data_IF_623030827641
#
_entry.id   IF_623030827641
#
_cell.length_a   1.000
_cell.length_b   1.000
_cell.length_c   1.000
_cell.angle_alpha   90.00
_cell.angle_beta   90.00
_cell.angle_gamma   90.00
#
_symmetry.space_group_name_H-M   'P 1'
#
loop_
_entity.id
_entity.type
_entity.pdbx_description
1 polymer ?
#
# COMPACT_ATOMS: atom_id res chain seq x y z
N UNK A 1 10.25 -21.96 -33.36
CA UNK A 1 8.82 -22.19 -32.88
C UNK A 1 8.60 -21.11 -34.02
N UNK A 2 7.46 -22.30 -34.42
CA UNK A 2 6.81 -21.56 -36.15
C UNK A 2 5.94 -20.57 -35.50
N UNK A 3 5.37 -19.99 -34.41
CA UNK A 3 5.04 -18.68 -34.04
C UNK A 3 5.75 -17.30 -34.71
N UNK A 4 7.16 -17.82 -34.29
CA UNK A 4 7.43 -16.26 -34.74
C UNK A 4 7.92 -16.40 -36.33
N UNK A 5 7.31 -17.02 -36.98
CA UNK A 5 7.84 -17.07 -38.64
C UNK A 5 6.66 -15.73 -38.91
N UNK A 6 5.08 -15.95 -38.38
CA UNK A 6 4.34 -14.95 -38.71
C UNK A 6 4.79 -13.83 -38.99
N UNK A 7 3.74 -12.84 -39.74
CA UNK A 7 3.87 -11.47 -39.79
C UNK A 7 3.55 -10.91 -38.63
N UNK A 8 3.81 -9.77 -38.55
CA UNK A 8 3.93 -9.04 -36.84
C UNK A 8 2.33 -9.04 -36.80
N UNK A 9 1.80 -8.16 -37.40
CA UNK A 9 -0.21 -8.75 -37.50
C UNK A 9 -0.69 -9.59 -37.07
N UNK A 10 -0.28 -10.85 -37.59
CA UNK A 10 -0.76 -11.92 -37.13
C UNK A 10 -0.76 -12.87 -35.70
N UNK A 11 1.12 -12.55 -35.28
CA UNK A 11 1.56 -12.69 -34.07
C UNK A 11 0.69 -11.65 -33.65
N UNK A 12 0.49 -10.20 -33.66
CA UNK A 12 -0.34 -9.59 -32.10
C UNK A 12 -1.27 -10.01 -32.00
N UNK A 13 -2.36 -10.82 -32.71
CA UNK A 13 -3.64 -11.08 -32.69
C UNK A 13 -3.58 -12.30 -32.34
N UNK A 14 -2.74 -13.73 -32.71
CA UNK A 14 -2.44 -14.72 -31.96
C UNK A 14 -2.33 -14.20 -30.84
N UNK A 15 -1.49 -13.64 -30.15
CA UNK A 15 -1.51 -13.27 -28.47
C UNK A 15 -2.51 -12.53 -28.01
N UNK A 16 -3.37 -11.46 -28.64
CA UNK A 16 -4.61 -10.86 -28.24
C UNK A 16 -5.17 -12.16 -28.03
N UNK A 17 -5.42 -13.20 -28.42
CA UNK A 17 -6.60 -14.23 -28.02
C UNK A 17 -5.75 -15.41 -26.53
N UNK A 18 -4.46 -15.11 -26.64
CA UNK A 18 -4.02 -16.18 -25.61
C UNK A 18 -4.23 -15.49 -24.21
N UNK A 19 -4.57 -16.19 -23.41
CA UNK A 19 -5.17 -15.48 -21.85
C UNK A 19 -3.42 -15.07 -20.79
N UNK A 20 -3.43 -14.04 -20.33
CA UNK A 20 -2.35 -13.38 -19.40
C UNK A 20 -0.86 -14.86 -19.41
N UNK A 21 -2.06 -15.79 -18.02
CA UNK A 21 -1.01 -16.83 -17.20
C UNK A 21 -0.48 -17.62 -18.39
N UNK A 22 -0.58 -17.70 -19.79
CA UNK A 22 -0.30 -18.80 -21.21
C UNK A 22 0.63 -17.69 -21.84
N UNK A 23 0.83 -16.64 -21.84
CA UNK A 23 1.28 -15.87 -22.36
C UNK A 23 2.37 -15.49 -21.52
N UNK A 24 2.97 -15.70 -20.32
CA UNK A 24 3.39 -15.89 -19.49
C UNK A 24 4.19 -16.67 -19.29
N UNK A 25 3.30 -17.86 -19.59
CA UNK A 25 4.41 -19.11 -19.86
C UNK A 25 5.19 -18.70 -21.09
N UNK A 26 4.29 -18.67 -22.43
CA UNK A 26 5.31 -18.57 -23.96
C UNK A 26 6.10 -17.73 -23.94
N UNK A 27 6.42 -16.65 -22.48
CA UNK A 27 7.55 -15.94 -22.50
C UNK A 27 8.58 -16.53 -21.89
N UNK A 28 8.73 -17.30 -21.19
CA UNK A 28 9.76 -17.92 -20.69
C UNK A 28 10.56 -19.04 -21.84
N UNK A 29 9.48 -19.40 -23.02
CA UNK A 29 10.51 -20.12 -23.60
C UNK A 29 11.94 -19.47 -24.58
N UNK A 30 12.50 -17.96 -24.93
CA UNK A 30 12.89 -17.62 -25.30
C UNK A 30 13.00 -16.29 -24.72
N UNK A 31 13.97 -15.42 -24.42
CA UNK A 31 13.89 -14.08 -24.65
C UNK A 31 13.43 -13.86 -25.61
N UNK A 32 13.90 -13.64 -27.29
CA UNK A 32 13.56 -13.69 -28.22
C UNK A 32 11.58 -12.95 -28.42
N UNK A 33 11.16 -14.53 -27.91
CA UNK A 33 9.54 -14.51 -27.40
C UNK A 33 8.82 -13.48 -26.47
N UNK A 34 9.55 -13.53 -25.52
CA UNK A 34 9.27 -12.14 -24.24
C UNK A 34 9.56 -10.63 -24.63
N UNK A 35 10.68 -10.83 -25.61
CA UNK A 35 10.50 -9.21 -26.37
C UNK A 35 9.42 -8.76 -27.33
N UNK A 36 9.22 -10.13 -27.84
CA UNK A 36 8.32 -10.06 -29.33
C UNK A 36 6.96 -10.13 -28.69
N UNK A 37 5.89 -10.39 -27.69
CA UNK A 37 5.15 -10.40 -26.69
C UNK A 37 5.05 -9.01 -25.98
N UNK A 38 6.56 -8.37 -25.16
CA UNK A 38 6.61 -7.13 -24.75
C UNK A 38 5.74 -6.13 -25.67
N UNK A 39 6.69 -6.04 -27.28
CA UNK A 39 6.98 -5.05 -28.12
C UNK A 39 4.75 -5.18 -28.63
N UNK A 40 4.55 -6.44 -28.64
CA UNK A 40 3.02 -6.31 -29.73
C UNK A 40 1.86 -6.19 -28.45
N UNK A 41 1.88 -6.66 -27.51
CA UNK A 41 0.97 -6.60 -26.17
C UNK A 41 1.16 -5.57 -25.61
N UNK A 42 1.58 -4.04 -25.85
CA UNK A 42 2.08 -2.77 -25.02
C UNK A 42 0.74 -2.35 -24.74
N UNK A 43 -0.13 -2.48 -25.61
CA UNK A 43 -1.03 -1.53 -25.41
C UNK A 43 -2.32 -2.06 -24.36
N UNK A 44 -2.09 -3.54 -24.42
CA UNK A 44 -3.13 -3.88 -23.25
C UNK A 44 -2.82 -3.95 -22.11
N UNK A 45 -1.09 -3.39 -21.73
CA UNK A 45 -0.30 -3.53 -20.68
C UNK A 45 -0.24 -2.27 -19.89
N UNK A 46 -0.48 -1.28 -20.59
CA UNK A 46 -1.15 0.55 -20.40
C UNK A 46 -2.00 0.68 -19.38
N UNK A 47 -3.09 -0.57 -19.61
CA UNK A 47 -4.06 -0.68 -19.23
C UNK A 47 -4.05 -1.43 -17.22
N UNK A 48 -2.74 -2.27 -17.19
CA UNK A 48 -2.48 -2.46 -15.85
C UNK A 48 -2.67 -1.59 -15.09
N UNK A 49 -3.64 -1.62 -13.84
CA UNK A 49 -3.74 -1.07 -12.91
C UNK A 49 -2.80 -1.27 -11.98
N UNK A 50 -2.48 -2.55 -11.29
CA UNK A 50 -1.32 -2.99 -10.62
C UNK A 50 -1.09 -4.81 -10.94
N UNK A 51 0.42 -4.45 -9.98
CA UNK A 51 0.73 -6.25 -9.68
C UNK A 51 1.23 -6.08 -8.55
N UNK A 52 -0.12 -7.30 -7.81
CA UNK A 52 0.29 -7.38 -6.57
C UNK A 52 0.31 -8.61 -5.95
N UNK A 53 1.38 -8.82 -4.85
CA UNK A 53 2.05 -9.68 -4.46
C UNK A 53 1.72 -10.16 -2.84
N UNK A 54 0.83 -10.89 -2.93
CA UNK A 54 0.32 -11.14 -1.29
C UNK A 54 0.97 -12.66 -0.87
N UNK A 55 1.41 -12.89 -0.19
CA UNK A 55 2.06 -14.00 1.08
C UNK A 55 1.61 -14.29 2.14
N UNK A 56 0.73 -15.51 2.10
CA UNK A 56 0.63 -16.39 3.37
C UNK A 56 1.36 -16.70 4.51
N UNK A 57 0.82 -17.14 5.68
CA UNK A 57 1.04 -18.15 6.43
C UNK A 57 2.21 -18.95 6.02
N UNK A 58 1.62 -19.57 4.98
CA UNK A 58 1.70 -20.85 4.74
C UNK A 58 3.27 -21.03 3.34
N UNK A 59 3.73 -19.47 3.58
CA UNK A 59 4.45 -19.07 2.29
C UNK A 59 4.19 -19.43 1.09
N UNK A 60 3.18 -19.78 0.70
CA UNK A 60 2.27 -19.52 -0.68
C UNK A 60 2.36 -17.89 -0.92
N UNK A 61 3.06 -17.67 -2.86
CA UNK A 61 2.89 -16.52 -2.38
C UNK A 61 1.54 -16.62 -3.87
N UNK A 62 0.61 -15.76 -4.14
CA UNK A 62 -0.07 -14.97 -4.75
C UNK A 62 0.16 -13.55 -5.62
N UNK A 63 0.53 -14.11 -7.04
CA UNK A 63 0.75 -12.86 -7.71
C UNK A 63 -0.81 -12.77 -8.46
N UNK A 64 -1.04 -11.96 -8.17
CA UNK A 64 -1.98 -11.07 -9.30
C UNK A 64 -1.70 -10.00 -10.27
N UNK A 65 -2.21 -9.98 -11.31
CA UNK A 65 -2.36 -8.57 -12.20
C UNK A 65 -3.60 -8.33 -12.85
N UNK A 66 -3.87 -7.16 -12.40
CA UNK A 66 -5.24 -6.86 -12.34
C UNK A 66 -5.39 -5.37 -13.37
N UNK A 67 -6.36 -5.52 -14.72
CA UNK A 67 -6.66 -4.46 -15.23
C UNK A 67 -8.27 -4.55 -15.55
N UNK A 68 -8.72 -3.79 -16.27
CA UNK A 68 -9.94 -3.58 -16.67
C UNK A 68 -10.07 -5.15 -17.61
N UNK A 69 -9.42 -5.60 -19.04
CA UNK A 69 -9.59 -6.68 -19.42
C UNK A 69 -8.90 -7.70 -18.97
N UNK A 70 -7.70 -7.66 -18.55
CA UNK A 70 -6.82 -9.28 -17.77
C UNK A 70 -7.07 -9.09 -16.15
N UNK A 71 -7.30 -10.14 -16.18
CA UNK A 71 -7.47 -11.04 -14.95
C UNK A 71 -6.37 -12.34 -14.81
N UNK A 72 -4.95 -11.40 -14.38
CA UNK A 72 -3.92 -12.58 -14.28
C UNK A 72 -3.71 -13.10 -13.04
N UNK A 73 -3.54 -14.09 -13.03
CA UNK A 73 -3.37 -14.57 -11.41
C UNK A 73 -2.39 -16.20 -12.04
N UNK A 74 -1.44 -16.43 -10.33
CA UNK A 74 -1.04 -17.19 -10.18
C UNK A 74 -0.03 -17.41 -8.99
N UNK A 75 -0.13 -18.76 -8.53
CA UNK A 75 0.40 -18.97 -7.53
C UNK A 75 1.79 -19.53 -7.32
N UNK A 76 2.38 -19.63 -6.21
CA UNK A 76 3.50 -20.13 -5.93
C UNK A 76 3.54 -20.69 -4.20
N UNK A 77 3.75 -22.20 -4.35
CA UNK A 77 3.47 -23.35 -3.31
C UNK A 77 5.05 -23.76 -2.79
N UNK A 78 5.40 -23.60 -1.64
CA UNK A 78 6.20 -24.17 -1.42
C UNK A 78 6.36 -25.84 -1.41
N UNK A 79 7.40 -26.31 -1.55
CA UNK A 79 7.06 -27.70 -1.26
C UNK A 79 7.37 -28.40 -0.03
N UNK A 80 6.73 -28.92 0.16
CA UNK A 80 6.56 -30.18 1.71
C UNK A 80 7.33 -31.27 1.66
N UNK A 81 7.86 -32.22 2.97
CA UNK A 81 8.82 -33.13 2.91
C UNK A 81 8.04 -34.33 2.28
N UNK A 82 6.42 -34.12 1.85
CA UNK A 82 6.02 -35.24 1.04
C UNK A 82 5.72 -35.54 -0.41
N UNK A 83 6.69 -34.15 -1.09
CA UNK A 83 6.61 -34.02 -2.19
C UNK A 83 8.32 -34.39 -2.80
N UNK A 84 8.17 -34.91 -3.86
CA UNK A 84 9.34 -34.92 -4.43
C UNK A 84 10.54 -34.24 -4.61
N UNK A 85 11.66 -34.12 -5.34
CA UNK A 85 13.31 -32.93 -5.25
C UNK A 85 12.32 -32.22 -6.38
N UNK A 86 12.63 -31.20 -6.55
CA UNK A 86 12.91 -30.10 -7.57
C UNK A 86 13.30 -30.36 -8.31
N UNK A 87 12.97 -30.38 -9.85
CA UNK A 87 13.62 -30.37 -11.14
C UNK A 87 13.50 -29.19 -11.45
N UNK A 88 14.96 -28.11 -11.68
CA UNK A 88 14.53 -26.80 -11.36
C UNK A 88 14.13 -26.63 -13.20
N UNK A 89 13.49 -25.33 -13.15
CA UNK A 89 13.09 -25.27 -14.88
C UNK A 89 13.09 -23.67 -14.90
N UNK A 90 13.70 -23.21 -16.35
CA UNK A 90 14.43 -21.96 -16.80
C UNK A 90 12.85 -20.96 -16.24
N UNK A 91 11.86 -20.37 -15.73
CA UNK A 91 10.74 -19.94 -15.56
C UNK A 91 11.21 -18.23 -14.64
N UNK A 92 10.31 -17.38 -15.22
CA UNK A 92 10.66 -16.58 -15.06
C UNK A 92 11.70 -15.38 -15.24
N UNK A 93 13.14 -16.10 -15.89
CA UNK A 93 14.43 -16.08 -16.17
C UNK A 93 15.29 -16.69 -15.22
N UNK A 94 14.25 -17.49 -14.36
CA UNK A 94 15.73 -18.03 -13.30
C UNK A 94 16.37 -18.96 -13.89
N UNK A 95 17.58 -18.86 -13.61
CA UNK A 95 18.57 -20.31 -13.96
C UNK A 95 18.17 -21.73 -13.34
N UNK A 96 18.78 -22.56 -13.79
CA UNK A 96 18.31 -24.18 -13.17
C UNK A 96 19.11 -24.08 -11.77
N UNK A 97 19.69 -23.04 -11.40
CA UNK A 97 20.03 -23.09 -9.57
C UNK A 97 19.23 -22.61 -8.94
N UNK A 98 18.56 -22.01 -9.24
CA UNK A 98 16.99 -21.53 -8.75
C UNK A 98 15.79 -22.91 -8.55
N UNK A 99 15.54 -23.78 -7.49
CA UNK A 99 14.56 -24.58 -7.74
C UNK A 99 13.63 -24.39 -7.54
N UNK A 100 12.96 -23.92 -9.12
CA UNK A 100 11.58 -22.94 -9.06
C UNK A 100 10.86 -24.40 -10.70
N UNK A 101 9.71 -24.82 -10.31
CA UNK A 101 9.38 -25.45 -11.39
C UNK A 101 7.52 -25.25 -11.82
N UNK A 102 7.33 -25.65 -12.68
CA UNK A 102 6.06 -25.79 -13.05
C UNK A 102 5.31 -26.56 -12.56
N UNK A 103 4.24 -26.59 -11.82
CA UNK A 103 3.68 -27.46 -10.87
C UNK A 103 2.40 -28.14 -11.97
N UNK A 104 2.64 -30.04 -11.68
CA UNK A 104 2.68 -31.04 -13.17
C UNK A 104 1.09 -30.46 -13.31
N UNK A 105 0.32 -30.61 -12.10
CA UNK A 105 -0.97 -30.94 -12.73
C UNK A 105 -1.96 -29.46 -12.96
N UNK A 106 -1.49 -27.82 -12.64
CA UNK A 106 -1.59 -27.04 -12.54
C UNK A 106 -1.21 -25.73 -13.35
N UNK A 107 -0.98 -26.45 -14.90
CA UNK A 107 0.04 -25.66 -15.84
C UNK A 107 0.09 -24.15 -16.26
N UNK A 108 1.18 -23.36 -16.02
CA UNK A 108 0.48 -21.85 -16.60
C UNK A 108 0.16 -21.26 -15.02
N UNK A 109 -0.55 -21.37 -14.34
CA UNK A 109 -1.33 -21.31 -13.07
C UNK A 109 -0.72 -21.22 -11.68
N UNK A 110 0.43 -22.80 -11.26
CA UNK A 110 0.99 -22.78 -10.47
C UNK A 110 2.31 -23.38 -10.75
N UNK A 111 3.19 -22.61 -9.42
CA UNK A 111 4.30 -23.12 -9.67
C UNK A 111 5.50 -23.87 -8.02
N UNK A 112 6.27 -24.39 -7.86
CA UNK A 112 6.61 -25.09 -6.93
C UNK A 112 8.06 -24.62 -6.33
N UNK A 113 8.23 -23.97 -5.47
CA UNK A 113 9.80 -23.75 -5.21
C UNK A 113 10.13 -24.42 -3.66
N UNK A 114 11.38 -24.39 -3.47
CA UNK A 114 12.06 -24.11 -1.84
C UNK A 114 12.12 -23.11 -1.35
N UNK A 115 11.42 -24.02 -0.54
CA UNK A 115 11.06 -23.02 0.97
C UNK A 115 12.34 -22.12 1.15
N UNK A 116 13.52 -22.68 1.69
CA UNK A 116 15.05 -21.83 1.86
C UNK A 116 15.13 -20.86 0.81
N UNK A 117 14.83 -21.00 -0.26
CA UNK A 117 15.25 -20.45 -1.17
C UNK A 117 14.27 -18.55 -1.65
N UNK A 118 13.10 -18.84 -1.13
CA UNK A 118 11.90 -17.78 -1.20
C UNK A 118 12.01 -16.21 -1.48
N UNK A 119 13.07 -15.77 -1.01
CA UNK A 119 13.59 -14.76 -1.00
C UNK A 119 13.70 -14.35 -2.61
N UNK A 120 14.93 -15.48 -3.23
CA UNK A 120 15.59 -15.39 -4.58
C UNK A 120 14.09 -15.46 -5.25
N UNK A 121 13.55 -16.26 -5.16
CA UNK A 121 12.41 -16.84 -5.70
C UNK A 121 11.28 -15.46 -6.29
N UNK A 122 11.05 -15.14 -5.01
CA UNK A 122 9.81 -13.61 -5.37
C UNK A 122 11.23 -12.41 -5.88
N UNK A 123 12.65 -12.28 -5.58
CA UNK A 123 12.68 -11.15 -6.38
C UNK A 123 13.12 -11.52 -7.86
N UNK A 124 13.56 -12.87 -8.02
CA UNK A 124 13.42 -13.08 -9.49
C UNK A 124 12.12 -13.00 -10.31
N UNK A 125 10.78 -13.32 -9.74
CA UNK A 125 9.39 -13.44 -10.00
C UNK A 125 9.53 -12.03 -10.14
N UNK A 126 9.60 -10.91 -9.54
CA UNK A 126 9.29 -9.53 -9.24
C UNK A 126 10.55 -8.70 -10.69
N UNK A 127 11.58 -8.87 -10.56
CA UNK A 127 12.32 -8.04 -11.66
C UNK A 127 12.47 -8.85 -12.99
N UNK A 128 11.45 -9.73 -13.06
CA UNK A 128 11.02 -10.77 -14.54
C UNK A 128 9.85 -9.83 -14.80
N UNK A 129 8.64 -9.69 -13.75
CA UNK A 129 7.50 -8.70 -13.85
C UNK A 129 7.77 -7.20 -14.32
N UNK A 130 8.80 -7.08 -13.42
CA UNK A 130 9.15 -5.22 -13.83
C UNK A 130 9.89 -5.46 -14.94
N UNK A 131 10.42 -5.93 -15.64
CA UNK A 131 11.07 -5.90 -16.87
C UNK A 131 9.88 -6.62 -18.05
N UNK A 132 8.97 -7.32 -16.96
CA UNK A 132 8.33 -7.38 -18.18
C UNK A 132 7.15 -6.20 -18.79
N UNK A 133 6.66 -5.62 -17.71
CA UNK A 133 5.58 -4.61 -18.26
C UNK A 133 6.27 -3.57 -17.74
N UNK A 134 7.00 -3.05 -17.20
CA UNK A 134 8.05 -1.49 -16.91
C UNK A 134 7.20 -0.95 -15.91
N UNK A 135 7.89 0.45 -15.60
CA UNK A 135 7.67 1.43 -14.69
C UNK A 135 7.08 1.72 -14.67
N UNK A 136 5.75 1.79 -15.47
CA UNK A 136 4.18 2.71 -15.19
C UNK A 136 3.32 2.23 -14.45
N UNK A 137 3.44 0.54 -14.02
CA UNK A 137 2.33 0.40 -13.94
C UNK A 137 3.15 0.33 -11.84
N UNK A 138 1.77 0.31 -10.70
CA UNK A 138 2.12 0.07 -9.28
C UNK A 138 1.96 -1.21 -9.25
N UNK A 139 3.31 -1.34 -8.76
CA UNK A 139 3.49 -2.75 -7.75
C UNK A 139 3.20 -2.53 -6.15
N UNK A 140 2.63 -3.44 -5.64
CA UNK A 140 2.09 -3.92 -4.23
C UNK A 140 2.56 -4.87 -3.94
N UNK A 141 2.99 -5.38 -2.56
CA UNK A 141 2.98 -5.98 -1.85
C UNK A 141 2.11 -6.22 -0.29
N UNK A 142 1.81 -7.35 -0.17
CA UNK A 142 0.88 -7.88 0.94
C UNK A 142 1.37 -8.84 1.14
N UNK A 143 1.85 -8.98 2.94
CA UNK A 143 2.08 -9.73 3.70
C UNK A 143 0.91 -10.03 4.98
N UNK A 144 -0.20 -11.50 4.76
CA UNK A 144 -1.02 -11.66 5.95
C UNK A 144 -0.81 -12.15 6.97
N UNK A 145 0.52 -13.29 6.87
CA UNK A 145 0.83 -14.09 7.61
C UNK A 145 1.90 -13.68 9.03
N UNK A 146 2.75 -14.32 9.26
CA UNK A 146 3.86 -14.27 10.44
C UNK A 146 4.85 -14.44 9.88
N UNK A 147 5.17 -13.74 8.73
CA UNK A 147 6.59 -13.62 8.35
C UNK A 147 6.38 -11.92 7.24
N UNK A 148 7.47 -11.28 7.51
CA UNK A 148 8.04 -9.98 7.16
C UNK A 148 8.18 -10.07 5.35
N UNK A 149 7.51 -9.62 4.48
CA UNK A 149 7.56 -9.48 2.63
C UNK A 149 8.90 -9.23 2.75
N UNK A 150 9.75 -9.71 1.97
CA UNK A 150 10.97 -9.63 0.75
C UNK A 150 11.14 -8.37 0.35
N UNK A 151 12.28 -7.60 0.26
CA UNK A 151 12.68 -6.06 0.40
C UNK A 151 12.97 -5.61 -1.52
N UNK A 152 11.70 -5.34 -1.83
CA UNK A 152 11.31 -5.50 -3.71
C UNK A 152 11.66 -4.68 -4.05
N UNK A 153 12.60 -3.64 -5.03
CA UNK A 153 12.37 -2.57 -5.83
C UNK A 153 11.57 -1.74 -6.36
N UNK A 154 11.16 -1.13 -6.61
CA UNK A 154 9.90 -0.11 -7.52
C UNK A 154 8.28 -0.13 -6.69
N UNK A 155 8.58 -0.86 -5.48
CA UNK A 155 6.81 -1.47 -4.73
C UNK A 155 6.67 0.33 -4.78
N UNK A 156 5.38 0.45 -5.01
CA UNK A 156 4.65 1.51 -4.64
C UNK A 156 3.79 1.47 -3.59
N UNK A 157 3.04 0.43 -3.30
CA UNK A 157 2.12 0.21 -2.01
C UNK A 157 2.42 -1.43 -1.16
N UNK A 158 2.91 -1.09 -0.35
CA UNK A 158 2.98 -2.47 1.03
C UNK A 158 2.23 -2.26 2.08
N UNK A 159 1.78 -3.13 2.28
CA UNK A 159 0.85 -3.85 3.21
C UNK A 159 1.37 -5.03 4.50
N UNK A 160 1.77 -4.93 5.79
CA UNK A 160 2.20 -5.72 6.21
C UNK A 160 1.60 -5.86 7.58
N UNK A 161 1.23 -7.37 7.76
CA UNK A 161 0.34 -7.47 8.97
C UNK A 161 1.72 -8.02 10.07
N UNK A 162 2.45 -6.89 10.84
CA UNK A 162 3.47 -7.34 11.51
C UNK A 162 3.49 -8.19 13.06
N UNK A 163 4.35 -9.55 12.52
CA UNK A 163 4.64 -10.60 13.11
C UNK A 163 4.90 -10.29 14.84
N UNK A 164 4.86 -11.11 15.73
CA UNK A 164 5.20 -10.85 16.80
C UNK A 164 6.60 -10.68 17.02
N UNK A 165 7.10 -9.88 18.04
CA UNK A 165 8.52 -10.16 18.34
C UNK A 165 9.68 -9.52 16.74
N UNK A 166 8.80 -8.81 16.03
CA UNK A 166 9.67 -8.22 14.88
C UNK A 166 10.21 -6.86 16.01
N UNK A 167 11.68 -6.49 15.38
CA UNK A 167 12.23 -6.30 16.19
C UNK A 167 12.43 -4.30 14.60
N UNK A 168 12.60 -3.49 15.10
CA UNK A 168 12.61 -2.70 14.18
C UNK A 168 13.25 -2.15 12.85
N UNK A 169 14.62 -3.09 13.27
CA UNK A 169 15.50 -2.84 12.13
C UNK A 169 14.96 -4.16 11.07
N UNK A 170 14.60 -5.25 11.81
CA UNK A 170 13.57 -6.30 10.49
C UNK A 170 12.40 -5.52 10.02
N UNK A 171 11.22 -4.65 10.21
CA UNK A 171 10.41 -3.88 10.09
C UNK A 171 11.36 -3.23 9.19
N UNK A 172 12.39 -2.20 9.00
CA UNK A 172 12.79 -0.98 8.45
C UNK A 172 13.23 -1.76 7.29
N UNK A 173 14.02 -2.63 7.25
CA UNK A 173 14.65 -3.46 5.92
C UNK A 173 13.27 -3.86 5.14
N UNK A 174 12.41 -4.15 5.24
CA UNK A 174 11.33 -4.42 4.12
C UNK A 174 11.26 -3.26 3.10
N UNK A 175 11.31 -2.33 3.62
CA UNK A 175 11.69 -0.61 3.21
C UNK A 175 12.21 0.22 2.11
N UNK A 176 13.74 -0.70 2.65
CA UNK A 176 14.72 -0.05 2.32
C UNK A 176 14.95 0.19 0.59
N UNK A 177 14.94 -1.13 0.01
CA UNK A 177 14.96 -1.02 -1.50
C UNK A 177 13.62 -0.41 -2.16
N UNK A 178 12.65 0.25 -1.40
CA UNK A 178 11.92 1.08 -2.18
C UNK A 178 11.26 2.23 -1.03
N UNK A 179 12.04 3.55 -0.66
CA UNK A 179 12.03 4.25 0.15
C UNK A 179 10.74 5.37 -0.46
N UNK A 180 10.23 5.88 -0.11
CA UNK A 180 9.01 6.80 0.15
C UNK A 180 8.34 6.73 -1.33
N UNK A 181 7.33 4.98 -0.88
CA UNK A 181 6.43 4.77 -1.17
C UNK A 181 5.00 5.57 -1.31
N UNK A 182 4.44 5.44 -2.20
CA UNK A 182 2.57 6.13 -2.21
C UNK A 182 2.02 5.50 -1.16
N UNK A 183 2.09 3.96 -0.54
CA UNK A 183 0.68 3.77 0.05
C UNK A 183 2.24 2.65 1.33
N UNK A 184 1.97 3.02 2.80
CA UNK A 184 2.52 1.89 3.15
C UNK A 184 1.31 1.79 4.84
N UNK A 185 0.87 0.30 4.88
CA UNK A 185 0.21 0.25 6.17
C UNK A 185 1.04 -0.67 6.61
N UNK A 186 0.92 -0.51 8.12
CA UNK A 186 1.99 -1.60 9.25
C UNK A 186 0.60 -1.89 9.86
N UNK A 187 -0.08 -2.84 10.11
CA UNK A 187 -0.73 -3.21 11.14
C UNK A 187 -0.51 -4.32 12.16
N UNK A 188 -0.99 -5.21 12.90
CA UNK A 188 -0.56 -6.16 13.51
C UNK A 188 0.47 -6.02 14.97
N UNK A 189 0.96 -6.66 15.73
CA UNK A 189 1.63 -6.74 16.86
C UNK A 189 3.36 -6.37 16.63
N UNK A 190 3.14 -4.88 16.48
CA UNK A 190 4.51 -4.20 16.67
C UNK A 190 4.70 -3.15 17.79
N UNK A 191 5.43 -3.31 18.60
CA UNK A 191 5.63 -2.81 19.64
C UNK A 191 7.26 -2.27 19.64
N UNK A 192 7.74 -1.98 18.76
CA UNK A 192 9.35 -1.73 18.64
C UNK A 192 9.41 -0.08 18.41
N UNK A 193 10.32 0.75 18.47
CA UNK A 193 10.53 1.82 18.25
C UNK A 193 10.87 2.16 16.35
N UNK A 194 10.52 2.52 16.21
CA UNK A 194 11.17 3.00 14.90
C UNK A 194 12.02 3.78 15.17
N UNK A 195 13.52 3.81 13.99
CA UNK A 195 14.64 4.84 14.17
C UNK A 195 14.37 6.14 13.85
N UNK A 196 15.20 7.13 14.04
CA UNK A 196 14.56 8.47 13.92
C UNK A 196 14.64 8.90 12.67
N UNK A 197 15.71 8.14 11.45
CA UNK A 197 15.52 8.46 10.62
C UNK A 197 14.96 7.66 9.41
N UNK A 198 14.10 6.70 10.08
CA UNK A 198 13.68 5.82 9.10
C UNK A 198 12.64 6.39 7.78
N UNK A 199 12.63 4.95 6.73
CA UNK A 199 12.20 5.32 5.53
C UNK A 199 10.66 4.92 5.90
N UNK A 200 9.81 4.80 6.60
CA UNK A 200 8.42 4.69 6.79
C UNK A 200 7.82 5.77 7.04
N UNK A 201 8.68 6.97 7.52
CA UNK A 201 8.32 8.16 7.69
C UNK A 201 7.83 9.08 6.33
N UNK A 202 8.54 8.71 5.58
CA UNK A 202 8.83 9.23 4.20
C UNK A 202 8.10 8.55 3.18
N UNK A 203 6.88 8.12 3.59
CA UNK A 203 6.00 7.13 2.66
C UNK A 203 4.85 8.86 2.18
N UNK A 204 4.25 8.49 1.62
CA UNK A 204 3.17 9.80 1.15
C UNK A 204 1.99 9.65 1.87
N UNK A 205 1.24 8.27 2.00
CA UNK A 205 0.57 7.78 2.87
C UNK A 205 0.91 6.54 3.59
N UNK A 206 0.78 7.06 5.71
CA UNK A 206 0.71 5.73 5.99
C UNK A 206 0.07 5.99 7.26
N UNK A 207 -0.63 4.53 7.09
CA UNK A 207 -1.77 3.73 7.94
C UNK A 207 -1.11 2.88 8.68
N UNK A 208 -1.05 3.24 10.38
CA UNK A 208 -0.54 2.38 11.03
C UNK A 208 -1.67 1.88 12.35
N UNK A 209 -1.83 0.76 12.36
CA UNK A 209 -2.74 0.03 13.53
C UNK A 209 -1.57 -0.34 14.93
N UNK A 210 -0.92 0.69 15.39
CA UNK A 210 -0.07 0.28 17.00
C UNK A 210 -1.70 0.31 18.27
N UNK A 211 -1.30 -0.87 18.81
CA UNK A 211 -2.04 -1.24 20.15
C UNK A 211 -0.81 -0.68 21.61
N UNK A 212 0.57 0.01 21.12
CA UNK A 212 1.63 0.35 21.82
C UNK A 212 1.48 2.28 21.92
N UNK A 213 2.36 2.70 22.67
CA UNK A 213 1.98 4.18 23.07
C UNK A 213 3.27 5.28 21.52
N UNK A 214 4.10 4.92 20.44
CA UNK A 214 4.64 5.27 19.59
C UNK A 214 4.42 6.38 18.66
N UNK A 215 3.19 6.35 18.71
CA UNK A 215 2.15 6.98 17.83
C UNK A 215 2.39 8.74 17.80
N UNK A 216 2.96 9.15 18.95
CA UNK A 216 3.13 10.67 18.70
C UNK A 216 5.01 10.80 18.21
N UNK A 217 5.83 9.65 18.44
CA UNK A 217 7.26 9.89 17.77
C UNK A 217 6.86 9.66 16.38
N UNK A 218 5.93 8.89 15.73
CA UNK A 218 5.47 8.67 14.13
C UNK A 218 5.33 9.98 14.17
N UNK A 219 4.19 10.51 14.64
CA UNK A 219 3.49 12.03 14.21
C UNK A 219 4.38 13.01 13.90
N UNK A 220 5.37 13.06 15.16
CA UNK A 220 6.72 14.47 15.10
C UNK A 220 7.39 14.26 14.00
N UNK A 221 7.51 12.87 13.07
CA UNK A 221 8.79 12.23 12.52
C UNK A 221 8.58 12.65 11.12
N UNK A 222 6.96 12.45 10.86
CA UNK A 222 6.41 11.87 9.70
C UNK A 222 6.51 13.31 8.38
N UNK A 223 6.81 12.75 7.71
CA UNK A 223 7.17 13.73 6.35
C UNK A 223 6.05 13.89 4.93
N UNK A 224 5.27 12.83 4.95
CA UNK A 224 3.98 12.60 3.95
C UNK A 224 2.80 13.56 4.20
N UNK A 225 2.02 12.96 3.47
CA UNK A 225 0.95 14.19 3.16
C UNK A 225 -0.33 13.15 4.09
N UNK A 226 -0.64 12.01 4.20
CA UNK A 226 -1.58 11.64 4.77
C UNK A 226 -0.96 10.55 6.11
N UNK A 227 -1.43 10.74 7.46
CA UNK A 227 -1.39 10.44 8.10
C UNK A 227 -2.59 9.56 9.09
N UNK A 228 -2.73 8.07 9.16
CA UNK A 228 -3.93 7.52 9.83
C UNK A 228 -3.54 6.52 11.02
N UNK A 229 -3.71 6.81 12.09
CA UNK A 229 -3.80 5.97 13.28
C UNK A 229 -5.08 5.02 13.71
N UNK A 230 -4.91 4.22 14.48
CA UNK A 230 -5.62 3.47 14.41
C UNK A 230 -5.59 2.65 15.90
N UNK A 231 -5.90 2.34 17.46
CA UNK A 231 -6.13 2.26 18.26
C UNK A 231 -4.74 2.79 19.19
N UNK A 232 -4.18 3.79 18.70
CA UNK A 232 -3.32 4.48 19.09
C UNK A 232 -3.29 5.63 20.12
N UNK A 233 -2.45 5.84 21.08
CA UNK A 233 -2.36 6.35 22.46
C UNK A 233 -1.64 8.26 21.91
N UNK A 234 -2.41 9.34 21.92
CA UNK A 234 -1.37 10.05 21.95
C UNK A 234 -1.22 10.93 23.06
N UNK A 235 -0.45 11.73 23.50
CA UNK A 235 -0.62 13.13 24.53
C UNK A 235 -1.30 14.05 23.97
N UNK A 236 -1.66 14.72 24.98
CA UNK A 236 -2.84 16.30 24.86
C UNK A 236 -1.13 16.98 24.18
N UNK A 237 -0.63 16.84 24.63
CA UNK A 237 0.55 18.12 24.53
C UNK A 237 1.16 17.99 22.93
N UNK A 238 1.52 16.74 22.50
CA UNK A 238 1.32 16.66 21.04
C UNK A 238 0.81 16.90 19.93
N UNK A 239 -0.92 16.78 20.44
CA UNK A 239 -1.54 17.49 19.09
C UNK A 239 -1.26 18.66 19.18
N UNK A 240 -1.41 19.29 20.48
CA UNK A 240 -1.68 20.69 20.72
C UNK A 240 -0.04 21.44 19.83
N UNK A 241 1.27 20.65 20.08
CA UNK A 241 2.13 21.02 19.31
C UNK A 241 1.78 20.80 18.01
N UNK A 242 1.33 19.89 17.27
CA UNK A 242 1.21 19.81 16.09
C UNK A 242 -0.01 20.84 15.60
N UNK A 243 -0.95 21.22 16.18
CA UNK A 243 -1.68 22.24 15.74
C UNK A 243 -1.36 23.43 15.83
N UNK A 244 -0.26 23.86 16.59
CA UNK A 244 0.75 25.20 16.58
C UNK A 244 1.18 25.38 15.76
N UNK A 245 2.36 24.73 15.68
CA UNK A 245 3.39 24.29 14.19
C UNK A 245 2.60 24.51 13.14
N UNK A 246 1.65 23.75 12.89
CA UNK A 246 0.95 24.24 11.51
C UNK A 246 0.17 25.41 11.17
N UNK A 247 -0.40 25.93 12.33
CA UNK A 247 -0.84 27.31 12.43
C UNK A 247 0.05 27.78 11.79
N UNK A 248 1.35 28.02 12.74
CA UNK A 248 2.53 29.16 12.34
C UNK A 248 3.06 28.80 11.29
N UNK A 249 2.72 27.89 10.49
CA UNK A 249 3.86 27.04 9.46
C UNK A 249 5.46 26.96 9.54
N UNK A 250 5.19 26.48 10.62
CA UNK A 250 6.50 26.27 11.54
C UNK A 250 6.97 24.26 10.93
N UNK A 251 5.85 23.65 11.17
CA UNK A 251 5.79 22.42 10.94
C UNK A 251 5.02 21.71 9.66
N UNK A 252 5.24 20.55 9.72
CA UNK A 252 3.75 19.44 9.09
C UNK A 252 2.99 20.61 7.75
N UNK A 253 3.73 21.19 6.73
CA UNK A 253 3.88 21.65 5.62
C UNK A 253 3.23 20.61 4.78
N UNK A 254 3.36 19.51 4.55
CA UNK A 254 3.66 18.53 3.52
C UNK A 254 2.01 17.97 4.06
N UNK A 255 1.47 17.92 5.28
CA UNK A 255 0.58 17.17 5.63
C UNK A 255 -1.10 17.61 5.29
N UNK A 256 -2.03 16.74 4.96
CA UNK A 256 -2.97 17.57 4.21
C UNK A 256 -4.07 16.36 5.20
N UNK A 257 -4.10 15.68 6.03
CA UNK A 257 -4.67 14.84 6.89
C UNK A 257 -3.87 14.11 7.77
N UNK A 258 -4.21 14.06 8.41
CA UNK A 258 -4.43 13.41 9.81
C UNK A 258 -5.44 12.95 10.80
N UNK A 259 -5.47 11.64 10.94
CA UNK A 259 -6.81 10.50 11.36
C UNK A 259 -6.16 10.39 12.75
N UNK A 260 -6.82 10.15 13.76
CA UNK A 260 -6.29 9.31 14.87
C UNK A 260 -7.15 8.94 15.51
N UNK A 261 -7.53 7.44 15.44
CA UNK A 261 -8.69 6.76 16.30
C UNK A 261 -8.14 5.83 17.43
N UNK A 262 -8.33 6.08 18.07
CA UNK A 262 -7.70 5.28 19.86
C UNK A 262 -8.98 4.89 20.18
N UNK A 263 -8.32 3.88 20.71
CA UNK A 263 -9.56 2.71 21.54
C UNK A 263 -10.19 3.70 22.64
N UNK A 264 -11.36 3.37 22.68
CA UNK A 264 -12.45 3.79 23.52
C UNK A 264 -12.41 3.87 25.19
N UNK A 265 -10.61 4.29 25.39
CA UNK A 265 -10.01 4.06 26.74
C UNK A 265 -9.74 5.53 27.06
N UNK A 266 -9.46 6.25 26.01
CA UNK A 266 -8.69 7.84 26.02
C UNK A 266 -9.78 9.01 25.72
N UNK A 267 -10.34 9.92 26.53
CA UNK A 267 -10.57 11.13 25.94
C UNK A 267 -10.19 12.63 25.93
N UNK A 268 -10.11 12.55 24.53
CA UNK A 268 -9.36 14.25 24.52
C UNK A 268 -10.37 15.67 24.28
N UNK A 269 -9.47 16.25 25.60
CA UNK A 269 -10.34 17.50 26.10
C UNK A 269 -9.92 18.46 25.17
N UNK A 270 -10.98 18.51 24.09
CA UNK A 270 -11.21 19.45 22.43
C UNK A 270 -10.97 21.11 23.15
N UNK A 271 -11.69 21.25 24.30
CA UNK A 271 -11.08 22.71 24.80
C UNK A 271 -9.94 23.31 25.54
N UNK A 272 -9.61 22.06 25.99
CA UNK A 272 -8.24 22.39 26.29
C UNK A 272 -7.08 22.25 25.27
N UNK A 273 -7.67 21.30 24.66
CA UNK A 273 -6.33 21.63 23.36
C UNK A 273 -6.83 22.96 22.28
N UNK A 274 -7.56 23.42 22.29
CA UNK A 274 -7.89 24.56 21.43
C UNK A 274 -7.51 26.15 21.96
N UNK A 275 -7.38 25.92 23.36
CA UNK A 275 -7.38 27.15 23.90
C UNK A 275 -6.98 28.22 23.59
N UNK A 276 -5.64 27.86 23.32
CA UNK A 276 -4.52 28.92 23.21
C UNK A 276 -4.32 28.71 21.05
N UNK A 277 -5.16 27.95 20.30
CA UNK A 277 -5.54 27.96 19.23
C UNK A 277 -5.96 29.05 18.38
N UNK A 278 -6.03 29.69 17.65
CA UNK A 278 -7.39 30.62 17.38
C UNK A 278 -7.76 30.21 16.20
N UNK A 279 -8.75 29.11 16.78
CA UNK A 279 -9.75 28.20 15.77
C UNK A 279 -10.86 29.21 16.07
N UNK A 280 -11.24 29.20 14.88
CA UNK A 280 -12.70 29.64 13.80
C UNK A 280 -14.01 28.56 13.80
N UNK A 281 -14.80 28.85 14.29
CA UNK A 281 -15.98 28.30 14.32
C UNK A 281 -17.12 28.21 13.14
N UNK A 282 -17.60 27.48 12.37
CA UNK A 282 -18.51 27.20 10.76
C UNK A 282 -19.80 27.90 11.82
N UNK A 283 -20.28 28.66 11.14
CA UNK A 283 -21.77 29.14 12.15
C UNK A 283 -23.26 28.46 11.63
N UNK A 284 -23.03 27.69 10.19
CA UNK A 284 -23.87 26.80 9.45
C UNK A 284 -23.42 25.80 8.54
N UNK A 285 -24.29 24.26 8.97
CA UNK A 285 -24.49 23.42 8.75
C UNK A 285 -24.29 23.41 6.73
N UNK A 286 -24.79 24.52 6.15
CA UNK A 286 -24.67 24.17 4.50
C UNK A 286 -22.84 24.60 4.38
N UNK A 287 -22.50 25.25 4.97
CA UNK A 287 -20.59 25.40 4.99
C UNK A 287 -20.28 23.61 5.12
N UNK A 288 -20.87 22.85 5.55
CA UNK A 288 -19.68 22.01 5.84
C UNK A 288 -19.22 21.14 4.92
N UNK A 289 -18.04 21.31 4.74
CA UNK A 289 -16.89 20.95 4.02
C UNK A 289 -16.83 19.15 3.61
N UNK A 290 -17.17 18.71 2.86
CA UNK A 290 -17.51 17.26 2.69
C UNK A 290 -16.21 16.78 2.46
N UNK A 291 -15.32 16.43 3.28
CA UNK A 291 -14.01 15.92 3.19
C UNK A 291 -14.14 14.56 2.84
N UNK A 292 -14.27 13.84 1.78
CA UNK A 292 -14.56 12.69 0.93
C UNK A 292 -12.93 12.56 0.21
N UNK A 293 -12.39 11.36 0.65
CA UNK A 293 -11.04 10.76 -0.20
C UNK A 293 -11.43 9.30 -0.32
N UNK A 294 -11.17 8.99 -1.50
CA UNK A 294 -11.42 7.97 -1.90
C UNK A 294 -9.48 6.79 -1.75
N UNK A 295 -9.38 5.55 -0.36
CA UNK A 295 -8.34 5.00 -0.64
C UNK A 295 -8.71 3.65 -1.11
N UNK A 296 -7.65 3.54 -1.69
CA UNK A 296 -7.54 1.41 -2.15
C UNK A 296 -7.10 0.66 -1.36
N UNK A 297 -7.77 0.52 -0.14
CA UNK A 297 -7.59 -0.23 0.82
C UNK A 297 -7.32 -1.69 0.32
N UNK A 298 -6.43 -2.24 0.71
CA UNK A 298 -6.57 -3.55 0.17
C UNK A 298 -6.91 -4.10 1.30
N UNK A 299 -7.37 -4.46 2.06
CA UNK A 299 -8.20 -4.87 3.22
C UNK A 299 -9.54 -4.67 2.72
N UNK A 300 -10.78 -5.81 2.42
CA UNK A 300 -11.97 -5.76 3.44
C UNK A 300 -11.98 -6.43 4.57
N UNK A 301 -11.80 -5.48 5.57
CA UNK A 301 -12.44 -5.70 6.51
C UNK A 301 -13.39 -5.12 7.04
N UNK A 302 -14.62 -5.23 7.18
CA UNK A 302 -15.72 -4.74 7.76
C UNK A 302 -15.90 -3.62 8.91
N UNK A 303 -14.85 -3.13 9.23
CA UNK A 303 -14.66 -2.07 10.49
C UNK A 303 -14.29 -0.69 10.15
N UNK A 304 -15.62 -0.26 10.09
CA UNK A 304 -15.83 0.98 9.47
C UNK A 304 -14.90 1.73 8.99
N UNK A 305 -14.53 2.23 8.30
CA UNK A 305 -14.43 3.05 7.40
C UNK A 305 -14.56 4.43 8.31
N UNK A 306 -14.11 5.20 9.14
CA UNK A 306 -14.22 6.38 8.99
C UNK A 306 -14.27 7.11 7.51
N UNK A 307 -14.92 6.78 6.48
CA UNK A 307 -14.95 7.51 5.38
C UNK A 307 -16.07 8.35 5.28
N UNK A 308 -16.70 9.07 6.58
CA UNK A 308 -17.67 9.55 7.23
C UNK A 308 -17.17 10.30 8.27
N UNK A 309 -16.48 12.01 8.25
CA UNK A 309 -17.01 12.63 9.65
C UNK A 309 -18.44 12.00 9.92
N UNK A 310 -18.70 12.00 11.51
CA UNK A 310 -20.25 11.64 11.36
C UNK A 310 -20.92 12.60 11.19
N UNK A 311 -21.44 11.74 9.75
CA UNK A 311 -22.79 12.32 9.54
C UNK A 311 -24.17 12.36 10.45
N UNK A 312 -24.57 13.38 10.65
CA UNK A 312 -26.04 13.45 10.87
C UNK A 312 -26.35 12.85 12.38
N UNK A 313 -25.80 13.34 13.47
CA UNK A 313 -26.89 13.71 14.27
C UNK A 313 -26.51 14.34 15.86
N UNK A 314 -25.95 15.83 15.36
CA UNK A 314 -26.15 16.65 16.09
C UNK A 314 -24.78 17.89 15.89
N UNK A 315 -25.42 19.12 16.04
CA UNK A 315 -24.82 20.25 16.39
C UNK A 315 -23.43 20.14 16.08
N UNK A 316 -22.74 19.96 15.37
CA UNK A 316 -21.15 19.47 15.45
C UNK A 316 -20.75 20.68 14.13
N UNK A 317 -20.48 21.54 14.96
CA UNK A 317 -19.52 22.87 13.85
C UNK A 317 -17.98 22.52 13.93
N UNK A 318 -17.92 22.34 12.81
CA UNK A 318 -16.47 22.07 12.64
C UNK A 318 -15.26 23.45 12.83
N UNK A 319 -14.47 23.13 14.01
CA UNK A 319 -13.39 24.11 13.64
C UNK A 319 -12.44 23.91 13.11
N UNK A 320 -12.00 25.34 12.09
CA UNK A 320 -11.43 25.38 11.49
C UNK A 320 -10.22 26.35 11.87
N UNK A 321 -9.24 26.34 10.96
CA UNK A 321 -7.88 26.54 11.23
C UNK A 321 -7.49 27.57 9.79
N UNK A 322 -6.81 28.51 10.10
CA UNK A 322 -6.24 29.48 9.25
C UNK A 322 -4.12 29.10 9.14
N UNK A 323 -3.48 28.94 8.37
CA UNK A 323 -2.23 28.65 8.70
C UNK A 323 -1.64 30.18 8.15
N UNK A 324 -0.77 31.15 8.77
CA UNK A 324 -0.32 32.10 9.08
C UNK A 324 0.27 32.68 7.88
N UNK A 325 1.14 31.78 7.18
CA UNK A 325 1.87 32.03 6.36
C UNK A 325 1.53 32.03 4.80
N UNK A 326 0.65 30.99 4.75
CA UNK A 326 -0.22 30.72 3.25
C UNK A 326 -1.50 30.92 3.21
N UNK A 327 -2.31 31.02 4.34
CA UNK A 327 -3.55 31.19 4.15
C UNK A 327 -4.27 29.94 3.90
N UNK A 328 -3.52 28.51 3.97
CA UNK A 328 -4.64 27.41 3.95
C UNK A 328 -5.05 27.11 4.98
N UNK A 329 -6.36 26.84 4.86
CA UNK A 329 -7.57 26.76 5.40
C UNK A 329 -6.94 24.82 6.00
N UNK A 330 -7.78 24.20 7.08
CA UNK A 330 -8.17 22.71 7.34
C UNK A 330 -9.06 22.97 8.53
N UNK A 331 -9.91 21.91 8.41
CA UNK A 331 -10.75 21.77 9.74
C UNK A 331 -10.59 20.74 10.38
N UNK A 332 -10.87 21.19 11.73
CA UNK A 332 -9.87 19.86 12.90
C UNK A 332 -11.42 19.81 13.73
N UNK A 333 -11.43 18.61 13.96
CA UNK A 333 -12.41 17.99 15.01
C UNK A 333 -11.55 17.26 15.76
N UNK A 334 -12.43 17.11 16.98
CA UNK A 334 -11.79 16.36 18.09
C UNK A 334 -13.20 16.10 19.18
N UNK A 335 -13.34 15.14 18.98
CA UNK A 335 -14.01 14.11 20.12
C UNK A 335 -14.04 13.45 20.57
N UNK A 336 -14.48 12.85 22.13
CA UNK A 336 -13.78 11.80 22.28
C UNK A 336 -12.52 11.58 22.55
N UNK A 337 -12.23 10.17 21.52
CA UNK A 337 -11.32 9.12 20.89
C UNK A 337 -10.66 9.71 19.88
N UNK A 338 -11.16 10.68 19.04
CA UNK A 338 -10.51 10.58 17.65
C UNK A 338 -10.12 12.01 17.14
N UNK A 339 -9.73 12.33 16.68
CA UNK A 339 -8.64 13.49 15.82
C UNK A 339 -8.55 13.43 14.51
N UNK A 340 -9.52 14.38 13.87
CA UNK A 340 -9.17 14.19 13.01
C UNK A 340 -9.07 15.56 12.04
N UNK A 341 -7.84 15.75 10.95
CA UNK A 341 -7.81 16.94 10.20
C UNK A 341 -7.57 16.88 9.36
N UNK A 342 -8.24 17.76 8.37
CA UNK A 342 -8.04 17.92 6.79
C UNK A 342 -7.81 19.37 6.44
N UNK A 343 -7.13 19.04 5.12
CA UNK A 343 -6.60 20.49 4.24
C UNK A 343 -7.83 20.52 3.43
N UNK A 344 -8.68 22.59 3.30
CA UNK A 344 -9.49 22.46 2.50
C UNK A 344 -8.57 22.35 0.85
N UNK A 345 -9.03 22.36 0.05
CA UNK A 345 -8.65 21.97 -1.55
C UNK A 345 -10.04 22.15 -2.69
N UNK A 346 -10.19 23.49 -2.88
CA UNK A 346 -10.64 24.17 -3.23
C UNK A 346 -12.78 23.89 -2.88
N UNK A 347 -13.43 24.86 -4.04
CA UNK A 347 -14.71 24.98 -2.98
C UNK A 347 -15.61 23.77 -3.59
N UNK A 348 -15.28 22.70 -4.29
CA UNK A 348 -16.09 21.45 -4.91
C UNK A 348 -14.95 19.85 -4.71
N UNK A 349 -14.64 19.47 -4.06
CA UNK A 349 -14.69 17.80 -4.30
C UNK A 349 -15.42 16.81 -5.20
N UNK A 350 -14.91 16.67 -6.30
CA UNK A 350 -16.02 15.85 -7.22
C UNK A 350 -15.74 14.61 -6.82
N UNK A 351 -17.12 13.63 -6.92
CA UNK A 351 -17.17 11.69 -6.85
C UNK A 351 -16.74 11.36 -8.35
N UNK A 352 -15.75 10.76 -7.78
CA UNK A 352 -15.91 9.26 -8.60
C UNK A 352 -16.10 8.16 -7.97
N UNK A 353 -17.35 7.28 -7.83
CA UNK A 353 -16.84 5.59 -7.58
C UNK A 353 -16.44 5.10 -8.87
N UNK A 354 -15.54 4.81 -8.28
CA UNK A 354 -15.21 3.16 -8.99
C UNK A 354 -14.96 2.20 -7.86
N UNK A 355 -16.36 1.72 -8.33
CA UNK A 355 -16.58 0.38 -7.65
C UNK A 355 -15.68 -0.74 -8.46
N UNK A 356 -14.71 -1.94 -7.45
CA UNK A 356 -13.34 -2.47 -8.40
C UNK A 356 -14.20 -3.25 -9.54
#
# INVERSE_FOLDING_TARGET
>A
MKLLKFPSLVQQQIFGFIEFNNLLVLSFCSKRTRYLIQSLQRYQWMNIKFVKYSIDENDKIYVSVRSETINGFFILSPITPKQPVITPMDVFGMGPEIPICVHPRYFGNQYLYDKEQKHLVVHGIHDYLYAFFGSSIDYEVESVGNELPPSLKNINRTCINVPKNTTAEELEACFTASPNQEYIEIDGHFNGILSTNSVIYGAKHLRVYFKGNHGDEILLRFRGARLQFHSTKFHDSTISQFLKEWKSNQGFQNLKSLSIGSDWKNNYNAPKLLKDIDVKQLDQAEDIVHISWQMSCSYYRPERLFSELPSKSGKVGFDYLIRDGDGEKASVFIEDHDVCFALWKGNSSVMETIDR
#
